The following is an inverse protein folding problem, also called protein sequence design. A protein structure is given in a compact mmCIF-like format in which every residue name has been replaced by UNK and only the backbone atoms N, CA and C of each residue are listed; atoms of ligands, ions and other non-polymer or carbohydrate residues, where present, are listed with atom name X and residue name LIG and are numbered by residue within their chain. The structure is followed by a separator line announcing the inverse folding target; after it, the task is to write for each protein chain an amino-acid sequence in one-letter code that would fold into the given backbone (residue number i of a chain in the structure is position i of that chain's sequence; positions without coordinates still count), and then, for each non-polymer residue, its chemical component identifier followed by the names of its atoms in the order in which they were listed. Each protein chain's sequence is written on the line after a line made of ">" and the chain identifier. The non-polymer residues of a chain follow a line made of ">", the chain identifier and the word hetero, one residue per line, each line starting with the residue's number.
data_IF_899197414709
#
_entry.id   IF_899197414709
#
_cell.length_a   1.000
_cell.length_b   1.000
_cell.length_c   1.000
_cell.angle_alpha   90.00
_cell.angle_beta   90.00
_cell.angle_gamma   90.00
#
_symmetry.space_group_name_H-M   'P 1'
#
loop_
_entity.id
_entity.type
_entity.pdbx_description
1 polymer ?
#
# COMPACT_ATOMS: atom_id res chain seq x y z
N UNK A 1 -30.06 -22.70 -1.83
CA UNK A 1 -29.12 -22.38 -0.55
C UNK A 1 -28.20 -21.61 -0.75
N UNK A 2 -28.17 -20.08 -0.73
CA UNK A 2 -27.79 -18.82 -0.59
C UNK A 2 -27.02 -19.12 0.97
N UNK A 3 -25.84 -19.53 0.20
CA UNK A 3 -24.23 -19.36 1.95
C UNK A 3 -24.40 -17.88 2.18
N UNK A 4 -24.32 -17.88 3.14
CA UNK A 4 -24.26 -16.52 4.29
C UNK A 4 -22.69 -16.13 3.83
N UNK A 5 -22.84 -15.03 3.25
CA UNK A 5 -20.29 -14.75 3.44
C UNK A 5 -20.69 -14.54 4.99
N UNK A 6 -19.33 -15.10 5.17
CA UNK A 6 -18.92 -15.38 6.53
C UNK A 6 -18.25 -13.66 6.42
N UNK A 7 -18.14 -13.41 7.67
CA UNK A 7 -17.78 -11.66 7.80
C UNK A 7 -16.48 -11.80 7.25
N UNK A 8 -15.82 -12.51 6.97
CA UNK A 8 -13.97 -12.25 6.59
C UNK A 8 -14.13 -12.24 4.88
N UNK A 9 -14.84 -12.92 4.20
CA UNK A 9 -15.19 -12.92 2.82
C UNK A 9 -15.59 -11.60 2.37
N UNK A 10 -16.40 -10.40 3.23
CA UNK A 10 -17.10 -9.42 2.66
C UNK A 10 -15.89 -7.93 3.18
N UNK A 11 -14.98 -7.91 3.94
CA UNK A 11 -13.77 -7.31 4.52
C UNK A 11 -12.50 -7.62 3.45
N UNK A 12 -12.23 -6.34 3.38
CA UNK A 12 -10.75 -5.71 3.01
C UNK A 12 -10.02 -5.47 4.22
N UNK A 13 -8.52 -5.71 3.61
CA UNK A 13 -7.46 -5.51 5.03
C UNK A 13 -7.19 -4.27 4.61
N UNK A 14 -7.16 -3.62 5.78
CA UNK A 14 -6.28 -2.21 6.01
C UNK A 14 -5.44 -2.05 6.90
N UNK A 15 -4.17 -1.26 6.74
CA UNK A 15 -3.18 -0.60 8.13
C UNK A 15 -3.68 0.52 9.04
N UNK A 16 -4.32 0.95 10.00
CA UNK A 16 -4.65 1.76 10.44
C UNK A 16 -3.76 1.87 11.79
N UNK A 17 -2.81 3.04 12.03
CA UNK A 17 -2.62 3.30 12.89
C UNK A 17 -1.40 2.49 13.50
N UNK A 18 -0.66 1.76 12.82
CA UNK A 18 0.16 0.56 12.63
C UNK A 18 -0.55 -0.73 13.13
N UNK A 19 -1.63 -1.16 13.19
CA UNK A 19 -2.28 -2.20 13.13
C UNK A 19 -3.32 -2.04 11.58
N UNK A 20 -3.41 -3.87 11.95
CA UNK A 20 -4.51 -4.30 10.91
C UNK A 20 -5.90 -3.44 11.59
N UNK A 21 -6.60 -3.33 10.26
CA UNK A 21 -7.84 -3.43 10.68
C UNK A 21 -8.70 -3.67 9.29
N UNK A 22 -9.69 -4.32 9.45
CA UNK A 22 -10.77 -4.91 8.16
C UNK A 22 -11.64 -4.07 7.92
N UNK A 23 -12.16 -3.01 6.68
CA UNK A 23 -13.77 -2.65 6.17
C UNK A 23 -14.26 -3.58 5.89
N UNK A 24 -15.64 -3.53 6.31
CA UNK A 24 -16.78 -4.58 5.54
C UNK A 24 -17.46 -3.57 4.07
N UNK A 25 -17.75 -4.32 3.14
CA UNK A 25 -18.04 -3.78 1.81
C UNK A 25 -19.29 -3.27 2.35
N UNK A 26 -20.00 -3.14 3.54
CA UNK A 26 -21.35 -2.23 3.30
C UNK A 26 -20.62 -0.63 4.15
N UNK A 27 -20.08 -0.46 4.45
CA UNK A 27 -19.54 0.51 5.13
C UNK A 27 -19.56 1.68 3.78
N UNK A 28 -19.50 1.42 2.22
CA UNK A 28 -19.96 1.95 1.34
C UNK A 28 -18.83 1.69 0.29
N UNK A 29 -19.58 2.40 -0.63
CA UNK A 29 -19.05 1.57 -2.42
C UNK A 29 -18.25 2.82 -2.45
N UNK A 30 -17.06 2.29 -3.67
CA UNK A 30 -16.13 3.17 -4.20
C UNK A 30 -16.76 3.83 -5.39
N UNK A 31 -16.71 4.94 -5.13
CA UNK A 31 -17.35 5.95 -6.25
C UNK A 31 -16.15 6.62 -7.00
N UNK A 32 -15.52 6.35 -7.83
CA UNK A 32 -14.51 6.88 -8.50
C UNK A 32 -14.12 8.53 -8.92
N UNK A 33 -15.39 9.08 -9.31
CA UNK A 33 -15.49 10.49 -8.91
C UNK A 33 -15.24 11.28 -8.27
N UNK A 34 -14.94 10.74 -6.93
CA UNK A 34 -14.73 11.02 -5.58
C UNK A 34 -13.26 11.33 -5.04
N UNK A 35 -12.07 10.67 -6.33
CA UNK A 35 -10.63 10.27 -6.23
C UNK A 35 -10.28 10.89 -7.31
N UNK A 36 -8.85 11.28 -7.39
CA UNK A 36 -8.03 11.66 -8.60
C UNK A 36 -6.59 11.06 -8.04
N UNK A 37 -5.89 11.03 -9.03
CA UNK A 37 -4.38 9.81 -9.19
C UNK A 37 -3.40 11.33 -10.03
N UNK A 38 -2.53 11.71 -9.15
CA UNK A 38 -2.08 12.59 -9.69
C UNK A 38 -0.12 11.84 -9.35
N UNK A 39 0.98 12.54 -9.96
CA UNK A 39 1.90 12.09 -9.79
C UNK A 39 2.62 13.16 -8.82
N UNK A 40 3.15 12.54 -7.81
CA UNK A 40 3.76 13.38 -6.66
C UNK A 40 5.14 13.27 -6.26
N UNK A 41 5.65 14.60 -5.87
CA UNK A 41 7.16 14.58 -5.67
C UNK A 41 7.40 13.41 -4.52
N UNK A 42 8.77 13.05 -4.34
CA UNK A 42 9.60 12.09 -3.83
C UNK A 42 9.28 12.40 -2.35
N UNK A 43 9.75 13.59 -2.08
CA UNK A 43 9.46 13.82 -0.81
C UNK A 43 8.15 14.03 0.00
N UNK A 44 7.28 14.20 -1.07
CA UNK A 44 6.08 14.12 -0.41
C UNK A 44 5.25 12.29 -0.32
N UNK A 45 5.50 11.69 -0.86
CA UNK A 45 5.47 10.41 -1.28
C UNK A 45 6.53 9.39 0.18
N UNK A 46 7.51 9.71 0.27
CA UNK A 46 8.36 9.53 1.72
C UNK A 46 7.93 9.53 2.36
N UNK A 47 6.99 11.28 2.86
CA UNK A 47 6.56 11.16 4.18
C UNK A 47 5.70 11.01 4.70
N UNK A 48 4.03 10.05 3.39
CA UNK A 48 3.36 9.79 3.52
C UNK A 48 3.82 7.88 3.81
N UNK A 49 4.59 7.17 3.29
CA UNK A 49 5.40 6.25 3.22
C UNK A 49 6.04 6.08 4.48
N UNK A 50 6.33 6.95 4.97
CA UNK A 50 7.48 6.33 5.92
C UNK A 50 5.99 6.43 7.48
N UNK A 51 5.10 7.23 7.46
CA UNK A 51 4.48 7.21 8.64
C UNK A 51 2.76 6.56 7.99
N UNK A 52 2.84 5.94 7.07
CA UNK A 52 1.46 5.14 6.81
C UNK A 52 1.53 3.81 6.82
N UNK A 53 3.03 3.28 6.01
CA UNK A 53 2.83 1.95 5.93
C UNK A 53 3.75 1.24 6.92
N UNK A 54 3.35 0.15 7.32
CA UNK A 54 3.90 -0.97 8.28
C UNK A 54 5.65 -0.67 8.48
N UNK A 55 6.14 -1.30 7.08
CA UNK A 55 7.70 -1.05 6.94
C UNK A 55 8.70 0.35 7.63
N UNK A 56 8.04 1.25 7.69
CA UNK A 56 8.31 2.48 7.89
C UNK A 56 9.67 2.82 7.35
N UNK A 57 9.44 2.73 5.52
CA UNK A 57 10.63 3.02 4.90
C UNK A 57 10.34 3.29 3.57
N UNK A 58 11.52 3.59 3.10
CA UNK A 58 10.89 4.39 1.23
C UNK A 58 12.03 3.60 0.86
N UNK A 59 11.78 3.18 -0.61
CA UNK A 59 12.69 2.65 -0.87
C UNK A 59 13.31 3.70 -2.38
N UNK A 60 14.56 2.83 -3.12
CA UNK A 60 14.83 3.55 -4.51
C UNK A 60 13.67 3.96 -5.26
N UNK A 61 13.14 4.96 -4.96
CA UNK A 61 11.83 5.13 -5.35
C UNK A 61 12.29 5.89 -7.09
N UNK A 62 11.70 5.35 -8.23
CA UNK A 62 11.76 5.80 -9.53
C UNK A 62 10.73 7.35 -9.64
N UNK A 63 9.59 6.48 -9.70
CA UNK A 63 8.47 7.45 -9.99
C UNK A 63 6.79 7.07 -8.35
N UNK A 64 6.12 8.18 -8.24
CA UNK A 64 4.92 7.74 -7.10
C UNK A 64 3.68 8.81 -7.81
N UNK A 65 3.06 8.14 -7.24
CA UNK A 65 1.43 8.55 -7.89
C UNK A 65 0.44 8.55 -6.41
N UNK A 66 0.17 9.67 -5.77
CA UNK A 66 -0.58 10.13 -4.85
C UNK A 66 -2.33 9.64 -5.51
N UNK A 67 -3.31 9.04 -4.64
CA UNK A 67 -4.59 8.93 -4.36
C UNK A 67 -5.24 9.91 -3.68
N UNK A 68 -5.87 11.03 -3.97
CA UNK A 68 -6.34 12.08 -3.24
C UNK A 68 -8.14 11.63 -3.63
N UNK A 69 -8.56 12.11 -2.44
CA UNK A 69 -9.99 12.64 -2.35
C UNK A 69 -10.26 13.51 -2.01
N UNK A 70 -11.56 13.49 -2.87
CA UNK A 70 -12.22 15.07 -2.93
C UNK A 70 -13.33 15.04 -1.90
N UNK A 71 -13.50 14.30 -1.29
CA UNK A 71 -14.98 14.03 -0.40
C UNK A 71 -14.62 14.93 0.79
N UNK A 72 -14.47 15.91 0.92
CA UNK A 72 -14.53 16.65 2.12
C UNK A 72 -14.45 18.32 1.70
N UNK A 73 -14.12 18.98 3.11
CA UNK A 73 -14.42 20.78 2.79
C UNK A 73 -12.71 21.17 2.54
N UNK A 74 -11.60 20.43 2.55
CA UNK A 74 -10.29 20.80 1.89
C UNK A 74 -9.58 20.24 0.80
N UNK A 75 -9.23 21.03 -0.05
CA UNK A 75 -8.78 20.79 -0.95
C UNK A 75 -8.03 19.09 -1.04
N UNK A 76 -8.36 18.06 -2.04
CA UNK A 76 -7.46 16.97 -2.23
C UNK A 76 -7.12 16.63 -0.98
N UNK A 77 -7.36 15.55 -0.06
CA UNK A 77 -6.50 14.99 0.64
C UNK A 77 -5.71 13.44 -0.01
N UNK A 78 -4.87 13.31 0.13
CA UNK A 78 -3.85 12.15 -0.12
C UNK A 78 -4.16 11.19 1.22
N UNK A 79 -5.03 10.08 0.21
CA UNK A 79 -5.36 8.98 0.90
C UNK A 79 -4.59 7.63 1.02
N UNK A 80 -3.60 7.81 -0.03
CA UNK A 80 -2.93 6.66 -0.53
C UNK A 80 -1.49 7.44 -1.37
N UNK A 81 -0.64 6.21 -1.55
CA UNK A 81 0.51 6.56 -2.55
C UNK A 81 1.33 4.85 -2.84
N UNK A 82 1.26 5.13 -3.93
CA UNK A 82 1.61 3.86 -4.35
C UNK A 82 3.66 4.33 -5.28
N UNK A 83 4.54 3.86 -4.91
CA UNK A 83 5.92 3.91 -5.42
C UNK A 83 6.12 2.80 -6.70
N UNK A 84 6.60 3.10 -7.73
CA UNK A 84 7.49 2.57 -8.14
C UNK A 84 8.73 2.38 -8.16
N UNK A 85 9.74 1.61 -8.02
CA UNK A 85 11.67 1.41 -7.47
C UNK A 85 11.98 0.89 -8.38
N UNK A 86 13.14 1.18 -8.01
CA UNK A 86 14.46 0.75 -8.57
C UNK A 86 14.52 -0.86 -7.78
N UNK A 87 14.52 -1.90 -8.55
CA UNK A 87 14.41 -3.23 -7.31
C UNK A 87 16.53 -3.53 -7.06
N UNK A 88 16.54 -4.25 -5.72
CA UNK A 88 17.83 -4.00 -5.37
C UNK A 88 18.91 -4.97 -6.71
N UNK A 89 18.22 -5.51 -7.28
CA UNK A 89 18.84 -6.30 -8.35
C UNK A 89 17.95 -6.62 -9.78
N UNK A 90 18.84 -6.53 -10.42
CA UNK A 90 18.44 -6.82 -11.83
C UNK A 90 17.46 -8.29 -12.21
N UNK A 91 17.97 -9.22 -11.62
CA UNK A 91 17.26 -10.29 -11.52
C UNK A 91 15.97 -10.13 -11.15
N UNK A 92 15.41 -9.57 -9.96
CA UNK A 92 14.14 -9.11 -9.88
C UNK A 92 13.07 -9.18 -10.92
N UNK A 93 13.61 -8.12 -11.73
CA UNK A 93 12.87 -8.29 -12.93
C UNK A 93 12.93 -8.64 -14.37
N UNK A 94 14.42 -9.28 -14.34
CA UNK A 94 14.45 -9.57 -15.57
C UNK A 94 14.30 -11.09 -15.84
N UNK A 95 13.78 -11.67 -14.59
CA UNK A 95 13.89 -13.58 -14.74
C UNK A 95 12.01 -13.21 -14.81
N UNK A 96 11.47 -12.21 -14.66
CA UNK A 96 9.97 -12.47 -15.44
C UNK A 96 9.39 -11.76 -16.34
N UNK A 97 10.56 -10.57 -16.96
CA UNK A 97 10.26 -9.98 -18.01
C UNK A 97 11.69 -9.89 -18.78
N UNK A 98 11.89 -11.05 -19.15
CA UNK A 98 13.51 -11.66 -19.93
C UNK A 98 13.68 -10.30 -21.36
N UNK A 99 12.55 -9.98 -21.99
CA UNK A 99 13.03 -9.27 -22.95
C UNK A 99 12.39 -7.26 -22.62
N UNK A 100 12.18 -7.49 -21.16
CA UNK A 100 12.41 -6.10 -21.07
C UNK A 100 13.60 -5.60 -20.67
N UNK A 101 14.13 -4.16 -20.73
CA UNK A 101 15.11 -3.58 -20.44
C UNK A 101 14.73 -3.20 -18.72
N UNK A 102 15.59 -3.96 -17.57
CA UNK A 102 15.32 -3.23 -16.57
C UNK A 102 16.07 -1.97 -15.97
N UNK A 103 15.15 -1.40 -15.08
CA UNK A 103 14.70 -0.04 -14.65
C UNK A 103 14.62 0.86 -15.37
N UNK A 104 13.92 0.39 -16.54
CA UNK A 104 13.81 1.53 -17.65
C UNK A 104 12.49 0.98 -18.37
N UNK A 105 12.47 0.15 -18.28
CA UNK A 105 11.10 -0.64 -18.83
C UNK A 105 10.46 -1.40 -17.80
N UNK A 106 11.25 -2.01 -16.74
CA UNK A 106 10.39 -2.91 -15.81
C UNK A 106 11.17 -2.56 -14.73
N UNK A 107 10.09 -2.42 -13.44
CA UNK A 107 10.53 -1.59 -12.25
C UNK A 107 9.71 -2.82 -11.10
N UNK A 108 9.83 -2.58 -10.12
CA UNK A 108 8.81 -3.30 -8.84
C UNK A 108 8.16 -1.97 -8.42
N UNK A 109 6.74 -2.45 -7.75
CA UNK A 109 6.06 -1.81 -7.32
C UNK A 109 6.54 -1.88 -5.09
N UNK A 110 7.12 -1.10 -5.04
CA UNK A 110 8.38 -1.22 -4.25
C UNK A 110 7.08 -0.87 -2.84
N UNK A 111 6.56 0.19 -2.14
CA UNK A 111 5.56 0.71 -1.56
C UNK A 111 4.23 1.09 -2.39
N UNK A 112 2.99 0.35 -1.42
CA UNK A 112 2.09 0.64 -1.56
C UNK A 112 0.79 0.71 -0.47
N UNK A 113 0.52 1.69 -0.18
CA UNK A 113 -0.53 2.02 0.83
C UNK A 113 -1.32 2.89 0.95
N UNK A 114 -2.82 2.71 1.99
CA UNK A 114 -3.78 3.64 1.75
C UNK A 114 -4.30 3.50 3.19
N UNK A 115 -4.83 5.32 3.52
CA UNK A 115 -5.23 5.17 4.26
C UNK A 115 -6.95 4.38 4.61
N UNK A 116 -7.13 4.53 6.15
CA UNK A 116 -8.34 4.05 6.52
C UNK A 116 -9.60 5.25 5.81
N UNK A 117 -9.02 6.65 5.69
CA UNK A 117 -9.65 7.73 4.82
C UNK A 117 -10.68 6.96 3.17
N UNK A 118 -9.84 6.22 2.61
CA UNK A 118 -9.82 5.20 1.19
C UNK A 118 -11.11 4.50 1.83
N UNK A 119 -12.16 4.23 0.59
CA UNK A 119 -12.88 3.12 0.87
C UNK A 119 -12.56 1.69 0.25
N UNK A 120 -13.54 0.85 0.26
CA UNK A 120 -13.49 0.00 0.39
C UNK A 120 -12.93 -0.41 -1.28
N UNK A 121 -12.14 -1.56 -2.12
CA UNK A 121 -12.16 -0.92 -4.05
C UNK A 121 -11.30 -0.05 -4.23
N UNK A 122 -10.77 0.65 -3.63
CA UNK A 122 -10.03 2.09 -3.62
C UNK A 122 -8.93 1.38 -4.26
N UNK A 123 -8.07 0.65 -3.64
CA UNK A 123 -6.82 -0.21 -4.00
C UNK A 123 -6.72 -0.72 -5.48
N UNK A 124 -7.63 -1.39 -5.43
CA UNK A 124 -7.67 -1.77 -7.15
C UNK A 124 -7.82 -1.20 -8.14
N UNK A 125 -8.56 0.00 -7.92
CA UNK A 125 -8.52 1.21 -8.47
C UNK A 125 -7.47 2.30 -8.98
N UNK A 126 -7.43 2.12 -7.93
CA UNK A 126 -5.64 2.74 -7.77
C UNK A 126 -4.55 2.38 -8.37
N UNK A 127 -4.71 0.67 -8.19
CA UNK A 127 -3.08 0.16 -8.69
C UNK A 127 -3.51 0.28 -10.31
N UNK A 128 -5.08 0.09 -11.00
CA UNK A 128 -5.57 0.16 -12.23
C UNK A 128 -4.94 1.70 -12.94
N UNK A 129 -5.41 3.11 -12.02
CA UNK A 129 -4.68 4.20 -12.35
C UNK A 129 -3.09 3.96 -12.58
N UNK A 130 -2.27 3.97 -11.91
CA UNK A 130 -1.05 3.80 -11.76
C UNK A 130 -0.66 3.00 -13.07
N UNK A 131 -0.94 1.82 -13.10
CA UNK A 131 -0.46 0.76 -14.55
C UNK A 131 -0.70 1.76 -15.95
N UNK A 132 -1.88 2.62 -15.83
CA UNK A 132 -1.91 2.95 -17.28
C UNK A 132 -0.99 4.08 -17.02
N UNK A 133 -0.73 5.29 -16.22
CA UNK A 133 0.46 5.89 -16.15
C UNK A 133 1.46 5.67 -16.19
N UNK A 134 2.25 4.28 -15.70
CA UNK A 134 3.21 3.55 -15.64
C UNK A 134 3.53 3.49 -17.30
N UNK A 135 2.78 2.77 -17.59
CA UNK A 135 2.76 2.15 -19.23
C UNK A 135 3.13 3.84 -20.27
N UNK A 136 2.37 4.47 -20.28
CA UNK A 136 2.29 5.96 -21.04
C UNK A 136 4.00 6.34 -20.27
N UNK A 137 4.45 6.40 -19.03
CA UNK A 137 5.49 6.56 -18.80
C UNK A 137 6.74 5.41 -19.34
N UNK A 138 6.61 4.54 -20.69
CA UNK A 138 6.94 3.22 -20.91
C UNK A 138 7.53 1.79 -20.43
N UNK A 139 6.62 2.25 -18.83
CA UNK A 139 7.59 0.98 -17.69
C UNK A 139 5.68 -0.14 -18.22
N UNK A 140 6.72 -1.32 -19.23
CA UNK A 140 5.85 -2.53 -19.34
C UNK A 140 5.89 -3.95 -18.61
N UNK A 141 6.77 -3.40 -17.85
CA UNK A 141 6.49 -4.71 -16.71
C UNK A 141 6.96 -4.10 -15.08
N UNK A 142 6.06 -4.58 -13.91
CA UNK A 142 5.94 -4.14 -12.87
C UNK A 142 5.82 -5.64 -12.24
N UNK A 143 7.13 -5.64 -11.15
CA UNK A 143 6.80 -6.64 -10.20
C UNK A 143 6.35 -6.46 -8.90
N UNK A 144 5.19 -7.25 -8.41
CA UNK A 144 4.87 -7.06 -6.74
C UNK A 144 5.42 -8.25 -5.74
N UNK A 145 5.74 -7.58 -4.62
CA UNK A 145 6.01 -9.32 -3.67
C UNK A 145 5.03 -9.29 -2.57
N UNK A 146 4.22 -9.54 -2.35
CA UNK A 146 3.24 -9.87 -0.90
C UNK A 146 4.35 -10.41 0.58
N UNK A 147 4.16 -9.64 0.95
CA UNK A 147 4.80 -9.99 2.51
C UNK A 147 3.82 -11.11 2.97
N UNK A 148 4.15 -12.06 2.83
CA UNK A 148 3.28 -13.31 3.95
C UNK A 148 3.14 -13.45 5.05
N UNK A 149 4.84 -13.30 5.33
CA UNK A 149 5.47 -13.86 6.68
C UNK A 149 4.81 -12.56 8.27
N UNK A 150 3.92 -13.16 9.03
CA UNK A 150 3.59 -12.39 10.00
C UNK A 150 5.19 -11.56 10.81
N UNK A 151 5.07 -10.39 11.35
CA UNK A 151 5.83 -9.43 11.97
C UNK A 151 5.79 -8.99 13.10
N UNK A 152 6.65 -9.49 14.42
CA UNK A 152 6.35 -9.09 15.44
C UNK A 152 7.21 -8.13 16.30
N UNK A 153 6.86 -7.03 16.68
CA UNK A 153 7.99 -6.48 17.90
C UNK A 153 7.88 -6.79 19.27
N UNK A 154 8.64 -6.46 19.94
CA UNK A 154 8.64 -6.59 21.20
C UNK A 154 8.93 -4.66 21.62
N UNK A 155 7.56 -4.35 23.04
CA UNK A 155 7.42 -3.49 23.38
C UNK A 155 7.68 -3.68 24.66
N UNK A 156 8.85 -2.71 25.14
CA UNK A 156 9.35 -2.15 26.50
C UNK A 156 8.43 -1.17 27.24
N UNK A 157 7.43 -0.89 27.82
CA UNK A 157 7.03 -0.03 28.50
C UNK A 157 7.55 -0.22 30.06
N UNK A 158 7.70 1.37 30.68
CA UNK A 158 8.47 1.60 32.05
C UNK A 158 7.66 2.44 32.37
N UNK A 159 6.77 2.35 33.59
CA UNK A 159 6.00 2.44 34.35
C UNK A 159 6.16 3.90 35.07
N UNK A 160 5.62 4.22 35.55
CA UNK A 160 5.74 5.92 36.57
C UNK A 160 6.91 5.25 38.05
N UNK A 161 6.44 4.02 37.66
CA UNK A 161 7.43 3.49 39.72
C UNK A 161 9.01 2.72 38.76
N UNK A 162 8.97 3.14 37.58
CA UNK A 162 10.00 2.15 37.55
C UNK A 162 9.83 0.72 36.70
N UNK A 163 8.54 -0.07 36.79
CA UNK A 163 8.46 -1.20 36.45
C UNK A 163 8.38 -1.38 34.69
N UNK A 164 9.25 -2.40 34.78
CA UNK A 164 9.45 -2.66 33.21
C UNK A 164 8.78 -3.67 32.84
N UNK A 165 7.48 -3.73 32.19
CA UNK A 165 6.51 -4.49 31.20
C UNK A 165 6.98 -4.60 29.74
N UNK A 166 7.25 -5.80 29.29
CA UNK A 166 7.30 -6.28 27.94
C UNK A 166 6.40 -6.55 27.58
N UNK A 167 5.69 -6.39 26.04
CA UNK A 167 4.88 -7.34 25.37
C UNK A 167 5.12 -7.08 23.70
N UNK A 168 4.67 -8.36 23.36
CA UNK A 168 4.75 -8.60 21.87
C UNK A 168 3.47 -8.01 21.40
N UNK A 169 3.83 -7.13 20.11
CA UNK A 169 2.98 -6.69 19.25
C UNK A 169 2.64 -6.95 18.01
N UNK A 170 2.12 -7.50 17.02
CA UNK A 170 2.33 -8.22 15.80
C UNK A 170 2.13 -6.91 15.05
N UNK A 171 3.40 -6.33 14.42
CA UNK A 171 3.56 -5.47 13.24
C UNK A 171 2.66 -5.77 12.42
N UNK A 172 2.77 -6.86 11.44
CA UNK A 172 1.97 -7.19 10.58
C UNK A 172 1.72 -8.49 10.56
N UNK A 173 0.69 -9.04 10.30
CA UNK A 173 0.05 -10.39 9.82
C UNK A 173 0.62 -11.32 8.67
N UNK A 174 1.34 -10.44 7.83
CA UNK A 174 1.29 -11.13 6.87
C UNK A 174 0.64 -10.47 5.46
N UNK A 175 0.68 -10.63 4.44
CA UNK A 175 -0.21 -10.73 3.32
C UNK A 175 0.10 -11.85 2.09
N UNK A 176 -0.84 -12.12 1.48
CA UNK A 176 -0.39 -13.45 0.08
C UNK A 176 -0.94 -11.90 -1.11
N UNK A 177 -0.67 -10.97 -0.90
CA UNK A 177 -0.93 -10.05 -2.57
C UNK A 177 -2.08 -10.75 -3.44
N UNK A 178 -3.18 -10.19 -2.43
CA UNK A 178 -4.88 -10.66 -3.42
C UNK A 178 -5.17 -9.53 -4.27
N UNK A 179 -4.37 -8.45 -4.04
CA UNK A 179 -5.08 -7.24 -5.10
C UNK A 179 -4.13 -6.99 -6.08
N UNK A 180 -3.09 -8.02 -6.07
CA UNK A 180 -2.14 -8.01 -7.73
C UNK A 180 -2.77 -8.49 -8.41
#
# INVERSE_FOLDING_TARGET
>A
MTRTPTPESSSCQRWTLGRHSWRHLSEGGFDARQFSVAEIPESVARSFVCRHHYAASYPAGRMAWGLFSEAGEDPASLVGVAVLSVPMRAAVVRNVFPDLAPFTQSLELGRFVLTDAAPANAESWFLAQVWKRAAAAGILGIVSFADPMPRQRTITDVDEHGQISTRVETVSRGHVGTIY
#
